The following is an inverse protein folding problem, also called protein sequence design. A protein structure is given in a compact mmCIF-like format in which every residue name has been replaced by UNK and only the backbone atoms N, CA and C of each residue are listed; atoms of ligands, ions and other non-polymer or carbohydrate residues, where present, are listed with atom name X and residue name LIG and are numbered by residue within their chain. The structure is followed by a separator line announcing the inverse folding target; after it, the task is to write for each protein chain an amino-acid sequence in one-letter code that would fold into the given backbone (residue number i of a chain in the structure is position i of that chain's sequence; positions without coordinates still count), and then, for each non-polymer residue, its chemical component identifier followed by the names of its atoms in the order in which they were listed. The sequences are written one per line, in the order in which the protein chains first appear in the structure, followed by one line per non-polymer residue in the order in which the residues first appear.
data_IF_669087423901
#
_entry.id   IF_669087423901
#
_cell.length_a   1.000
_cell.length_b   1.000
_cell.length_c   1.000
_cell.angle_alpha   90.00
_cell.angle_beta   90.00
_cell.angle_gamma   90.00
#
_symmetry.space_group_name_H-M   'P 1'
#
loop_
_entity.id
_entity.type
_entity.pdbx_description
1 polymer ?
#
# COMPACT_ATOMS: atom_id res chain seq x y z
N UNK A 1 -2.20 -1.75 -7.73
CA UNK A 1 -2.37 -1.57 -6.02
C UNK A 1 -1.05 -1.65 -5.47
N UNK A 2 -0.93 -2.90 -5.13
CA UNK A 2 0.52 -3.30 -3.91
C UNK A 2 1.41 -2.39 -4.80
N UNK A 3 1.88 -2.19 -6.43
CA UNK A 3 3.25 -1.73 -6.58
C UNK A 3 3.19 0.25 -6.14
N UNK A 4 1.99 0.91 -6.04
CA UNK A 4 2.39 1.81 -5.32
C UNK A 4 2.35 1.88 -3.89
N UNK A 5 2.10 0.91 -2.65
CA UNK A 5 2.49 0.71 -1.95
C UNK A 5 3.70 0.30 -1.45
N UNK A 6 4.22 -0.62 -2.67
CA UNK A 6 5.85 -0.42 -2.64
C UNK A 6 6.78 0.62 -2.73
N UNK A 7 6.43 1.60 -3.35
CA UNK A 7 6.74 3.28 -4.17
C UNK A 7 6.77 3.82 -2.56
N UNK A 8 5.58 4.05 -2.15
CA UNK A 8 5.42 4.76 -0.93
C UNK A 8 6.22 4.68 0.18
N UNK A 9 5.71 3.67 0.70
CA UNK A 9 5.79 2.78 2.20
C UNK A 9 7.97 3.25 2.37
N UNK A 10 8.61 2.91 1.54
CA UNK A 10 10.17 2.98 2.05
C UNK A 10 10.80 4.64 2.25
N UNK A 11 9.60 5.24 1.11
CA UNK A 11 10.41 6.86 1.15
C UNK A 11 10.13 7.54 2.63
N UNK A 12 8.75 7.23 3.02
CA UNK A 12 8.31 7.26 3.93
C UNK A 12 9.09 6.89 5.73
N UNK A 13 9.65 5.42 5.43
CA UNK A 13 10.20 4.73 6.39
C UNK A 13 11.97 5.65 6.84
N UNK A 14 12.36 5.62 5.38
CA UNK A 14 13.64 6.05 5.05
C UNK A 14 14.50 7.57 4.82
N UNK A 15 13.45 8.32 4.68
CA UNK A 15 13.63 9.82 4.35
C UNK A 15 14.16 10.07 3.08
N UNK A 16 14.95 11.31 3.04
CA UNK A 16 15.44 12.06 2.11
C UNK A 16 17.14 11.37 1.80
N UNK A 17 17.54 10.33 2.16
CA UNK A 17 18.95 9.39 2.23
C UNK A 17 18.37 8.69 0.58
N UNK A 18 19.11 9.09 -0.36
CA UNK A 18 19.07 8.35 -1.81
C UNK A 18 19.24 7.06 -1.94
N UNK A 19 20.42 6.34 -0.68
CA UNK A 19 20.67 5.37 -1.40
C UNK A 19 21.02 4.48 -0.16
N UNK A 20 19.99 4.76 1.23
CA UNK A 20 19.21 4.17 1.56
C UNK A 20 18.29 3.55 1.19
N UNK A 21 17.52 5.01 0.27
CA UNK A 21 15.88 4.43 -0.17
C UNK A 21 15.57 3.47 -1.45
N UNK A 22 17.08 3.54 -2.17
CA UNK A 22 17.23 2.52 -3.11
C UNK A 22 17.69 1.55 -2.38
N UNK A 23 18.10 1.50 -1.43
CA UNK A 23 18.42 -0.50 -0.91
C UNK A 23 17.35 -0.50 -0.27
N UNK A 24 16.22 -0.05 0.17
CA UNK A 24 14.89 -0.49 0.78
C UNK A 24 13.91 -1.20 0.11
N UNK A 25 14.07 -0.03 -0.70
CA UNK A 25 13.09 -0.50 -2.19
C UNK A 25 13.26 -1.80 -2.95
N UNK A 26 14.74 -1.69 -3.05
CA UNK A 26 14.97 -3.38 -3.63
C UNK A 26 14.60 -4.35 -2.68
N UNK A 27 14.99 -4.06 -1.20
CA UNK A 27 14.65 -5.31 -0.53
C UNK A 27 12.79 -5.27 -0.94
N UNK A 28 12.24 -4.80 -0.48
CA UNK A 28 10.68 -5.04 -0.64
C UNK A 28 10.36 -5.55 -1.82
N UNK A 29 10.82 -5.05 -3.34
CA UNK A 29 10.66 -5.79 -4.40
C UNK A 29 11.37 -6.82 -4.27
N UNK A 30 12.70 -7.74 -4.11
CA UNK A 30 12.63 -9.37 -3.73
C UNK A 30 11.61 -10.15 -3.36
N UNK A 31 11.44 -9.25 -1.61
CA UNK A 31 10.58 -9.83 -0.87
C UNK A 31 8.87 -10.37 -1.66
N UNK A 32 8.65 -9.90 -2.20
CA UNK A 32 7.06 -9.44 -2.77
C UNK A 32 7.59 -10.75 -4.12
N UNK A 33 8.19 -10.17 -4.98
CA UNK A 33 8.30 -11.40 -5.99
C UNK A 33 8.97 -12.68 -5.60
N UNK A 34 9.79 -12.87 -4.45
CA UNK A 34 9.59 -14.08 -3.54
C UNK A 34 8.53 -14.80 -2.95
N UNK A 35 7.48 -13.66 -2.62
CA UNK A 35 6.61 -14.30 -1.93
C UNK A 35 5.19 -14.52 -3.19
N UNK A 36 5.41 -14.02 -4.31
CA UNK A 36 4.81 -14.08 -5.53
C UNK A 36 4.84 -15.72 -6.11
N UNK A 37 6.14 -15.66 -6.29
CA UNK A 37 6.77 -17.07 -6.58
C UNK A 37 6.69 -18.29 -5.79
N UNK A 38 6.85 -18.21 -5.09
CA UNK A 38 6.41 -19.30 -3.79
C UNK A 38 4.75 -19.17 -3.71
N UNK A 39 4.30 -18.55 -3.52
CA UNK A 39 2.63 -18.50 -3.81
C UNK A 39 1.97 -19.44 -5.44
N UNK A 40 2.67 -18.52 -6.08
CA UNK A 40 2.44 -19.76 -7.27
C UNK A 40 2.60 -20.99 -7.45
N UNK A 41 3.93 -21.48 -6.84
CA UNK A 41 4.16 -22.77 -6.75
C UNK A 41 3.79 -23.76 -5.50
N UNK A 42 3.23 -23.14 -4.71
CA UNK A 42 2.65 -23.44 -3.93
C UNK A 42 0.77 -23.96 -4.26
N UNK A 43 0.64 -22.92 -5.14
CA UNK A 43 -1.11 -23.21 -5.64
C UNK A 43 -0.91 -24.36 -7.02
N UNK A 44 -0.04 -24.20 -7.73
CA UNK A 44 0.05 -25.04 -8.77
C UNK A 44 0.29 -26.04 -8.49
N UNK A 45 1.60 -26.34 -7.74
CA UNK A 45 2.12 -27.80 -7.55
C UNK A 45 1.71 -28.78 -6.31
N UNK A 46 0.88 -27.89 -5.13
CA UNK A 46 0.68 -28.90 -4.12
C UNK A 46 -1.16 -28.47 -4.04
N UNK A 47 -1.81 -27.64 -4.27
CA UNK A 47 -2.81 -27.15 -3.88
C UNK A 47 -4.03 -27.37 -5.34
N UNK A 48 -3.40 -27.22 -6.50
CA UNK A 48 -4.63 -27.42 -7.62
C UNK A 48 -4.52 -29.32 -7.83
N UNK A 49 -3.39 -30.16 -7.41
CA UNK A 49 -3.18 -31.55 -7.80
C UNK A 49 -4.35 -32.02 -6.59
N UNK A 50 -4.14 -31.50 -5.72
CA UNK A 50 -4.76 -32.05 -4.22
C UNK A 50 -6.40 -31.89 -3.80
N UNK A 51 -6.67 -30.40 -4.15
CA UNK A 51 -7.78 -30.36 -3.54
C UNK A 51 -8.51 -29.32 -5.15
N UNK A 52 -8.41 -29.60 -5.93
CA UNK A 52 -8.57 -28.95 -7.13
C UNK A 52 -8.83 -27.95 -7.26
N UNK A 53 -9.00 -27.13 -8.49
CA UNK A 53 -9.39 -25.92 -8.94
C UNK A 53 -10.15 -25.21 -8.11
N UNK A 54 -11.34 -25.20 -7.77
CA UNK A 54 -12.15 -24.43 -7.01
C UNK A 54 -11.78 -24.07 -5.19
N UNK A 55 -11.39 -25.41 -5.24
CA UNK A 55 -11.11 -25.53 -3.31
C UNK A 55 -9.34 -24.66 -2.99
N UNK A 56 -8.44 -24.53 -3.97
CA UNK A 56 -7.55 -24.27 -4.14
C UNK A 56 -7.48 -22.24 -3.11
N UNK A 57 -8.38 -22.18 -3.81
CA UNK A 57 -8.95 -20.32 -2.85
C UNK A 57 -8.97 -20.17 -1.54
N UNK A 58 -9.50 -21.73 -0.91
CA UNK A 58 -9.69 -21.35 0.72
C UNK A 58 -7.52 -20.88 1.53
N UNK A 59 -6.87 -21.36 1.37
CA UNK A 59 -5.92 -20.88 1.53
C UNK A 59 -5.80 -19.27 1.61
N UNK A 60 -6.31 -18.48 0.48
CA UNK A 60 -5.55 -17.45 0.75
C UNK A 60 -6.70 -16.10 2.03
N UNK A 61 -7.79 -16.75 2.65
CA UNK A 61 -8.27 -16.42 3.89
C UNK A 61 -7.54 -16.75 5.37
N UNK A 62 -6.54 -17.78 5.12
CA UNK A 62 -5.65 -18.84 5.93
C UNK A 62 -4.46 -17.90 6.21
N UNK A 63 -3.92 -17.76 4.83
CA UNK A 63 -2.55 -17.05 4.94
C UNK A 63 -2.73 -15.91 4.86
N UNK A 64 -3.91 -15.27 4.85
CA UNK A 64 -4.11 -13.85 5.54
C UNK A 64 -4.36 -13.20 6.75
N UNK A 65 -4.68 -14.60 7.34
CA UNK A 65 -5.03 -14.33 9.09
C UNK A 65 -3.67 -14.83 9.66
N UNK A 66 -2.92 -15.26 9.14
CA UNK A 66 -1.55 -15.12 9.49
C UNK A 66 -0.36 -14.14 9.56
N UNK A 67 -0.67 -13.66 8.47
CA UNK A 67 -0.26 -12.38 8.12
C UNK A 67 -0.84 -11.19 9.33
N UNK A 68 -2.03 -11.08 9.59
CA UNK A 68 -2.58 -10.23 10.76
C UNK A 68 -2.18 -10.39 11.81
N UNK A 69 -2.36 -11.90 12.07
CA UNK A 69 -1.35 -12.27 13.68
C UNK A 69 -0.20 -11.83 13.54
N UNK A 70 0.91 -12.03 12.42
CA UNK A 70 2.06 -11.32 12.96
C UNK A 70 2.41 -10.01 12.76
N UNK A 71 1.47 -9.15 12.13
CA UNK A 71 0.99 -7.57 12.22
C UNK A 71 1.25 -7.66 13.55
N UNK A 72 -0.09 -8.16 14.28
CA UNK A 72 -0.36 -7.57 15.67
C UNK A 72 0.85 -7.77 16.82
N UNK A 73 1.83 -9.12 16.26
CA UNK A 73 2.79 -9.35 17.18
C UNK A 73 3.57 -8.07 16.77
N UNK A 74 4.19 -7.32 15.62
CA UNK A 74 4.83 -5.48 15.37
C UNK A 74 4.41 -5.28 16.74
N UNK A 75 4.92 -5.26 17.73
CA UNK A 75 4.94 -4.05 18.22
C UNK A 75 5.82 -3.15 18.17
N UNK A 76 5.11 -1.72 17.56
CA UNK A 76 6.09 -0.51 17.37
C UNK A 76 7.73 -0.59 18.69
N UNK A 77 8.78 -1.03 18.60
CA UNK A 77 9.61 -1.06 19.21
C UNK A 77 10.38 0.61 19.01
N UNK A 78 9.60 1.33 18.76
CA UNK A 78 10.40 3.01 17.99
C UNK A 78 9.19 3.96 18.50
N UNK A 79 8.74 3.85 19.58
CA UNK A 79 8.64 4.59 20.64
C UNK A 79 9.65 5.91 20.91
N UNK A 80 9.94 6.79 20.78
CA UNK A 80 10.92 7.55 20.72
C UNK A 80 11.89 7.12 19.64
N UNK A 81 12.17 8.34 18.88
CA UNK A 81 13.02 9.01 18.06
C UNK A 81 12.96 9.84 17.17
N UNK A 82 12.44 11.10 17.35
CA UNK A 82 12.80 12.43 16.75
C UNK A 82 12.31 12.36 15.26
N UNK A 83 10.93 11.78 14.35
CA UNK A 83 10.63 12.42 13.07
C UNK A 83 9.74 13.39 13.58
N UNK A 84 10.20 14.95 13.27
CA UNK A 84 10.09 16.21 12.99
C UNK A 84 8.57 16.16 12.56
N UNK A 85 7.95 16.99 13.97
CA UNK A 85 6.93 17.50 13.41
C UNK A 85 6.48 18.90 12.70
N UNK A 86 7.33 18.58 11.56
CA UNK A 86 7.81 20.24 10.58
C UNK A 86 6.77 20.37 9.43
N UNK A 87 6.20 19.45 8.40
CA UNK A 87 5.16 19.74 7.40
C UNK A 87 4.19 20.06 7.48
N UNK A 88 3.21 20.03 8.30
CA UNK A 88 1.89 19.61 8.54
C UNK A 88 1.76 21.24 9.27
N UNK A 89 1.06 21.91 8.56
CA UNK A 89 0.91 23.31 9.20
C UNK A 89 -0.29 22.77 9.52
N UNK A 90 -0.61 23.03 11.39
CA UNK A 90 -1.89 23.08 12.33
C UNK A 90 -1.71 21.61 13.42
N UNK A 91 -0.55 22.63 14.31
CA UNK A 91 -0.90 21.73 15.49
C UNK A 91 -2.19 22.11 16.25
N UNK A 92 -2.71 20.86 16.95
CA UNK A 92 -3.07 20.93 18.14
C UNK A 92 -2.84 19.63 18.99
N UNK A 93 -1.74 19.76 19.55
CA UNK A 93 -1.34 18.26 20.49
C UNK A 93 -2.48 18.26 21.55
N UNK A 94 -3.45 17.20 21.57
CA UNK A 94 -3.66 17.04 22.72
C UNK A 94 -4.51 15.20 22.16
N UNK A 95 -3.96 14.42 23.53
CA UNK A 95 -4.18 13.31 24.13
C UNK A 95 -5.56 12.58 22.83
N UNK A 96 -5.08 10.98 22.68
CA UNK A 96 -5.84 9.93 22.45
C UNK A 96 -7.40 9.98 21.76
N UNK A 97 -7.22 11.17 20.64
CA UNK A 97 -8.98 11.35 20.52
C UNK A 97 -8.68 10.80 19.25
N UNK A 98 -9.37 9.72 18.78
CA UNK A 98 -10.27 8.88 17.68
C UNK A 98 -9.31 8.38 16.45
N UNK A 99 -8.86 7.17 16.27
CA UNK A 99 -8.10 6.35 15.19
C UNK A 99 -9.69 6.66 14.05
N UNK A 100 -10.75 6.73 14.36
CA UNK A 100 -12.17 6.87 13.57
C UNK A 100 -11.77 7.91 12.95
N UNK A 101 -11.77 9.41 13.92
CA UNK A 101 -11.38 10.31 13.29
C UNK A 101 -10.74 10.93 12.46
N UNK A 102 -9.15 9.82 12.17
CA UNK A 102 -8.57 10.13 11.38
C UNK A 102 -8.08 9.40 10.19
N UNK A 103 -9.30 8.30 10.17
CA UNK A 103 -9.88 7.59 9.15
C UNK A 103 -10.46 8.38 8.43
N UNK A 104 -11.52 9.57 9.18
CA UNK A 104 -12.52 10.44 8.19
C UNK A 104 -11.46 11.29 7.71
N UNK A 105 -10.52 11.84 8.82
CA UNK A 105 -10.01 13.27 8.10
C UNK A 105 -9.24 12.32 6.87
N UNK A 106 -8.75 10.95 6.51
CA UNK A 106 -8.14 10.41 5.40
C UNK A 106 -9.18 10.52 4.57
N UNK A 107 -10.15 9.78 4.63
CA UNK A 107 -11.21 9.51 4.35
C UNK A 107 -11.74 11.37 2.96
N UNK A 108 -11.75 12.24 3.53
CA UNK A 108 -12.22 13.27 3.13
C UNK A 108 -10.64 13.95 2.46
N UNK A 109 -9.53 13.53 2.54
CA UNK A 109 -8.48 14.51 2.13
C UNK A 109 -8.29 13.65 1.08
N UNK A 110 -8.21 12.01 0.99
CA UNK A 110 -8.55 11.22 -0.25
C UNK A 110 -9.55 12.16 -1.12
N UNK A 111 -11.04 12.24 -0.89
CA UNK A 111 -12.00 12.82 -1.63
C UNK A 111 -11.50 14.49 -1.98
N UNK A 112 -11.21 14.98 -1.46
CA UNK A 112 -10.23 15.95 -2.15
C UNK A 112 -9.35 16.27 -2.76
N UNK A 113 -8.37 14.76 -2.48
CA UNK A 113 -7.36 14.78 -3.90
C UNK A 113 -8.21 14.01 -4.96
N UNK A 114 -9.09 13.13 -4.97
CA UNK A 114 -10.00 12.72 -6.32
C UNK A 114 -10.53 13.92 -6.81
N UNK A 115 -11.26 14.46 -6.23
CA UNK A 115 -12.07 16.17 -6.72
C UNK A 115 -11.42 16.70 -7.82
N UNK A 116 -9.88 16.80 -6.83
CA UNK A 116 -8.59 17.94 -7.95
C UNK A 116 -8.57 17.27 -8.81
N UNK A 117 -7.86 16.08 -8.99
CA UNK A 117 -7.73 15.26 -9.97
C UNK A 117 -8.54 15.42 -10.83
N UNK A 118 -9.70 15.22 -10.85
CA UNK A 118 -10.64 14.64 -11.62
C UNK A 118 -11.30 16.63 -12.30
N UNK A 119 -10.99 17.27 -11.34
CA UNK A 119 -10.95 18.80 -11.67
C UNK A 119 -9.85 19.10 -12.79
N UNK A 120 -8.64 18.70 -12.54
CA UNK A 120 -7.67 18.83 -13.82
C UNK A 120 -7.79 18.12 -14.84
N UNK A 121 -8.03 16.80 -14.56
CA UNK A 121 -9.08 16.22 -16.30
C UNK A 121 -9.73 16.69 -17.03
N UNK A 122 -10.88 17.02 -16.16
CA UNK A 122 -11.64 18.13 -16.76
C UNK A 122 -11.48 18.95 -17.35
N UNK A 123 -10.80 19.92 -16.77
CA UNK A 123 -10.79 21.94 -17.00
C UNK A 123 -9.41 21.67 -18.41
N UNK A 124 -9.01 20.88 -18.53
CA UNK A 124 -7.93 21.29 -19.62
C UNK A 124 -8.03 20.09 -20.44
N UNK A 125 -8.23 20.42 -21.66
CA UNK A 125 -9.04 19.23 -22.75
C UNK A 125 -7.78 18.51 -23.58
N UNK A 126 -6.25 19.22 -22.60
CA UNK A 126 -4.99 18.38 -23.54
C UNK A 126 -4.89 17.01 -22.47
N UNK A 127 -5.17 16.80 -20.86
CA UNK A 127 -5.46 15.91 -20.34
C UNK A 127 -7.14 14.62 -20.61
N UNK A 128 -8.05 15.13 -21.39
CA UNK A 128 -8.96 14.10 -21.56
C UNK A 128 -8.59 13.10 -21.92
N UNK A 129 -7.40 12.47 -22.69
CA UNK A 129 -6.80 11.48 -23.14
C UNK A 129 -6.44 10.45 -22.20
N UNK A 130 -6.34 11.25 -20.49
CA UNK A 130 -5.74 10.35 -19.50
C UNK A 130 -6.57 8.98 -18.88
N UNK A 131 -7.98 9.47 -19.53
CA UNK A 131 -8.77 8.83 -19.04
C UNK A 131 -9.58 7.29 -19.57
N UNK A 132 -9.45 7.21 -21.16
CA UNK A 132 -9.50 6.10 -21.92
C UNK A 132 -7.85 5.45 -21.95
N UNK A 133 -6.65 6.36 -21.96
CA UNK A 133 -5.00 5.36 -21.98
C UNK A 133 -5.31 4.18 -20.48
N UNK A 134 -5.71 5.18 -19.40
CA UNK A 134 -5.60 4.54 -18.08
C UNK A 134 -6.59 3.28 -18.22
N UNK A 135 -7.82 3.17 -18.45
CA UNK A 135 -9.06 2.10 -18.93
C UNK A 135 -8.26 1.03 -19.59
N UNK A 136 -7.86 1.51 -20.46
CA UNK A 136 -6.95 0.40 -21.53
C UNK A 136 -5.70 -0.43 -20.72
N UNK A 137 -4.68 0.33 -20.29
CA UNK A 137 -3.99 -0.10 -20.02
C UNK A 137 -4.15 -1.67 -19.02
N UNK A 138 -5.55 -1.46 -18.43
CA UNK A 138 -6.15 -2.84 -17.49
C UNK A 138 -6.38 -3.74 -17.97
N UNK A 139 -7.10 -3.58 -19.70
CA UNK A 139 -7.75 -4.72 -20.77
C UNK A 139 -6.12 -5.18 -21.43
N UNK A 140 -5.69 -4.51 -21.50
CA UNK A 140 -3.80 -4.88 -22.15
C UNK A 140 -3.04 -6.15 -21.60
#
# INVERSE_FOLDING_TARGET
MVELIRRIIPQDIVGSDEEKLKRMDAFVHIFYEMAGVSGAFMTGLVLIPRLGNNYAFIITPILFTLSSIVWFFLHLTGDKTNISNDDIPGGNENKKTNYFKAIIKGFILFGQSVYLGGKIIFENRKYFWLFPCYSLQLYV
#
